data_IF_972606151195
#
_entry.id   IF_972606151195
#
_cell.length_a   1.000
_cell.length_b   1.000
_cell.length_c   1.000
_cell.angle_alpha   90.00
_cell.angle_beta   90.00
_cell.angle_gamma   90.00
#
_symmetry.space_group_name_H-M   'P 1'
#
loop_
_entity.id
_entity.type
_entity.pdbx_description
1 polymer ?
#
# COMPACT_ATOMS: atom_id res chain seq x y z
N UNK A 1 22.52 6.81 -26.10
CA UNK A 1 23.80 6.90 -25.73
C UNK A 1 24.13 6.80 -23.89
N UNK A 2 24.38 5.23 -24.03
CA UNK A 2 24.40 4.49 -22.67
C UNK A 2 25.16 5.68 -21.48
N UNK A 3 24.83 6.59 -20.70
CA UNK A 3 25.86 7.64 -19.79
C UNK A 3 26.34 6.30 -19.01
N UNK A 4 27.40 6.11 -19.04
CA UNK A 4 28.44 5.69 -17.74
C UNK A 4 28.03 6.70 -16.70
N UNK A 5 27.37 5.53 -15.40
CA UNK A 5 27.77 6.07 -14.26
C UNK A 5 29.01 6.07 -13.65
N UNK A 6 29.69 6.50 -13.15
CA UNK A 6 30.87 6.20 -12.25
C UNK A 6 30.36 6.29 -11.19
N UNK A 7 30.54 4.68 -10.97
CA UNK A 7 30.28 3.93 -9.82
C UNK A 7 30.69 5.13 -8.59
N UNK A 8 29.61 5.44 -7.33
CA UNK A 8 30.07 5.91 -6.59
C UNK A 8 30.43 4.86 -5.76
N UNK A 9 31.27 5.04 -4.86
CA UNK A 9 32.32 3.92 -3.96
C UNK A 9 30.47 3.77 -2.95
N UNK A 10 30.35 2.88 -2.85
CA UNK A 10 29.46 2.46 -1.72
C UNK A 10 29.61 1.81 -0.14
N UNK A 11 29.20 2.45 0.70
CA UNK A 11 29.33 1.82 2.11
C UNK A 11 28.98 0.48 2.20
N UNK A 12 29.27 -0.31 2.56
CA UNK A 12 28.89 -1.90 2.97
C UNK A 12 28.46 -1.41 4.26
N UNK A 13 27.15 -2.33 4.79
CA UNK A 13 26.40 -2.43 5.57
C UNK A 13 26.09 -3.62 6.34
N UNK A 14 27.13 -4.44 7.28
CA UNK A 14 26.99 -5.55 8.02
C UNK A 14 26.30 -5.51 9.33
N UNK A 15 26.40 -4.59 9.89
CA UNK A 15 25.67 -4.35 11.73
C UNK A 15 24.54 -3.32 11.69
N UNK A 16 23.75 -3.83 12.79
CA UNK A 16 22.49 -2.50 12.94
C UNK A 16 22.89 -1.41 13.76
N UNK A 17 24.45 -0.99 14.34
CA UNK A 17 24.94 0.32 14.51
C UNK A 17 25.43 0.89 13.29
N UNK A 18 25.93 0.24 11.82
CA UNK A 18 26.26 0.74 10.65
C UNK A 18 24.84 0.88 9.81
N UNK A 19 24.03 0.32 9.97
CA UNK A 19 22.56 0.34 9.46
C UNK A 19 22.10 1.65 9.99
N UNK A 20 21.58 2.30 11.11
CA UNK A 20 21.17 3.34 12.08
C UNK A 20 22.26 4.84 11.81
N UNK A 21 23.69 4.28 11.63
CA UNK A 21 24.45 5.74 11.34
C UNK A 21 24.68 6.04 10.07
N UNK A 22 23.61 5.35 9.09
CA UNK A 22 23.25 5.97 7.61
C UNK A 22 22.56 7.25 7.90
N UNK A 23 21.86 7.60 9.21
CA UNK A 23 21.40 9.08 9.87
C UNK A 23 22.61 10.28 9.41
N UNK A 24 24.02 9.67 9.01
CA UNK A 24 24.84 10.79 9.84
C UNK A 24 25.78 11.60 8.34
N UNK A 25 24.74 10.90 7.63
CA UNK A 25 25.04 10.76 5.98
C UNK A 25 24.04 10.78 5.10
N UNK A 26 22.71 11.20 5.53
CA UNK A 26 21.86 11.20 4.26
C UNK A 26 21.77 10.65 2.45
N UNK A 27 22.52 11.67 2.19
CA UNK A 27 23.28 11.37 0.84
C UNK A 27 24.37 10.27 0.36
N UNK A 28 24.41 9.49 1.26
CA UNK A 28 25.77 8.23 0.86
C UNK A 28 24.53 7.37 -0.33
N UNK A 29 25.98 6.70 -0.69
CA UNK A 29 25.34 5.62 -1.11
C UNK A 29 26.24 4.27 -0.03
N UNK A 30 24.59 3.33 -0.21
CA UNK A 30 24.94 2.18 0.72
C UNK A 30 24.17 1.06 -0.03
N UNK A 31 25.05 -0.60 0.46
CA UNK A 31 24.84 -1.88 -0.20
C UNK A 31 24.76 -2.82 1.35
N UNK A 32 23.52 -3.05 1.60
CA UNK A 32 23.92 -4.59 2.42
C UNK A 32 25.06 -5.41 2.31
N UNK A 33 25.65 -5.67 2.74
CA UNK A 33 26.50 -6.59 3.09
C UNK A 33 26.33 -8.33 3.21
N UNK A 34 25.30 -8.09 4.20
CA UNK A 34 24.76 -9.77 4.92
C UNK A 34 23.29 -9.16 5.00
N UNK A 35 22.73 -10.30 5.11
CA UNK A 35 21.40 -10.26 6.41
C UNK A 35 21.48 -9.71 7.46
N UNK A 36 20.61 -8.99 8.04
CA UNK A 36 20.80 -8.13 9.38
C UNK A 36 19.36 -8.84 10.08
N UNK A 37 19.78 -9.33 11.51
CA UNK A 37 18.79 -9.73 12.96
C UNK A 37 19.23 -8.30 13.24
N UNK A 38 17.53 -7.75 13.15
CA UNK A 38 17.16 -6.39 13.85
C UNK A 38 16.81 -6.34 15.52
N UNK A 39 16.40 -7.51 15.74
CA UNK A 39 15.55 -7.95 17.03
C UNK A 39 15.84 -7.11 18.28
N UNK A 40 17.79 -6.45 18.17
CA UNK A 40 18.54 -6.15 19.45
C UNK A 40 17.53 -4.77 19.33
N UNK A 41 16.93 -3.89 18.52
CA UNK A 41 16.55 -2.94 18.73
C UNK A 41 15.45 -2.64 19.14
N UNK A 42 14.33 -3.41 19.50
CA UNK A 42 13.52 -3.60 20.58
C UNK A 42 13.99 -2.60 21.65
N UNK A 43 15.16 -2.99 22.81
CA UNK A 43 15.94 -2.61 23.78
C UNK A 43 16.48 -1.20 23.68
N UNK A 44 16.65 -0.29 22.43
CA UNK A 44 17.30 0.69 21.84
C UNK A 44 16.07 1.89 22.02
N UNK A 45 16.73 2.59 22.63
CA UNK A 45 16.40 4.34 22.77
C UNK A 45 15.09 4.31 23.73
N UNK A 46 15.99 3.69 24.88
CA UNK A 46 14.26 3.48 25.85
C UNK A 46 13.24 2.94 25.38
N UNK A 47 13.23 1.66 24.82
CA UNK A 47 12.39 0.99 24.30
C UNK A 47 11.39 1.29 23.16
N UNK A 48 12.37 2.90 22.32
CA UNK A 48 11.74 3.32 21.42
C UNK A 48 11.75 2.52 20.05
N UNK A 49 12.45 1.57 20.17
CA UNK A 49 13.24 1.05 18.76
C UNK A 49 14.36 1.57 18.25
N UNK A 50 14.38 1.35 16.68
CA UNK A 50 15.52 1.51 15.44
C UNK A 50 14.64 3.29 15.75
N UNK A 51 15.57 4.26 15.30
CA UNK A 51 15.67 5.80 14.82
C UNK A 51 15.33 5.29 13.74
N UNK A 52 14.56 6.28 13.05
CA UNK A 52 14.42 6.56 11.15
C UNK A 52 15.28 7.05 10.66
N UNK A 53 15.88 6.58 9.29
CA UNK A 53 16.74 7.23 8.56
C UNK A 53 16.11 7.99 7.52
N UNK A 54 16.79 9.00 8.34
CA UNK A 54 16.04 10.51 7.31
C UNK A 54 14.52 10.88 7.84
N UNK A 55 14.53 12.41 8.01
CA UNK A 55 13.73 13.04 8.56
C UNK A 55 13.04 14.04 7.60
N UNK A 56 11.71 14.83 7.88
CA UNK A 56 11.33 15.96 6.51
C UNK A 56 11.79 16.98 6.49
N UNK A 57 12.86 17.39 7.90
CA UNK A 57 13.95 18.55 7.77
C UNK A 57 15.13 18.11 7.04
N UNK A 58 15.53 16.45 7.19
CA UNK A 58 17.12 16.63 6.58
C UNK A 58 16.59 14.57 5.81
N UNK A 59 15.97 14.77 4.84
CA UNK A 59 15.47 13.26 4.41
C UNK A 59 16.84 12.60 3.29
N UNK A 60 16.21 11.26 3.78
CA UNK A 60 17.25 10.25 2.69
C UNK A 60 17.64 10.76 1.39
N UNK A 61 18.74 11.73 0.81
CA UNK A 61 18.42 11.61 -0.65
C UNK A 61 19.57 11.00 -1.34
N UNK A 62 20.10 10.11 -0.96
CA UNK A 62 21.35 8.85 -0.98
C UNK A 62 20.80 7.52 -1.96
N UNK A 63 21.53 6.62 -1.66
CA UNK A 63 21.02 5.21 -2.58
C UNK A 63 21.35 4.16 -1.50
N UNK A 64 19.95 3.75 -1.01
CA UNK A 64 20.13 2.40 -0.40
C UNK A 64 20.26 1.11 -1.41
N UNK A 65 20.87 0.23 -1.56
CA UNK A 65 21.04 -0.87 -2.29
C UNK A 65 20.90 -1.79 -1.10
N UNK A 66 19.31 -2.54 -1.26
CA UNK A 66 19.46 -4.04 0.15
C UNK A 66 19.91 -5.41 -0.60
N UNK A 67 20.45 -5.07 -2.07
CA UNK A 67 21.58 -6.11 -2.56
C UNK A 67 20.92 -8.10 -2.38
N UNK A 68 18.88 -7.90 -2.38
CA UNK A 68 18.51 -8.67 -2.09
C UNK A 68 18.48 -9.66 -0.69
N UNK A 69 19.26 -8.87 0.43
CA UNK A 69 19.35 -9.33 1.31
C UNK A 69 18.27 -9.02 2.54
N UNK A 70 18.26 -9.39 3.62
CA UNK A 70 17.04 -9.28 4.45
C UNK A 70 17.60 -8.70 5.98
N UNK A 71 16.65 -7.72 6.17
CA UNK A 71 16.40 -7.22 7.43
C UNK A 71 15.15 -7.95 8.48
N UNK A 72 16.02 -8.42 9.24
CA UNK A 72 14.36 -9.20 10.01
C UNK A 72 14.16 -8.90 11.35
N UNK A 73 12.80 -8.59 11.83
CA UNK A 73 13.30 -8.23 13.63
C UNK A 73 12.97 -7.08 13.45
N UNK A 74 12.76 -5.93 12.54
CA UNK A 74 13.22 -4.35 13.36
C UNK A 74 11.67 -4.12 13.89
N UNK A 75 12.48 -3.64 15.12
CA UNK A 75 10.93 -2.89 15.72
C UNK A 75 11.53 -1.72 15.97
N UNK A 76 10.60 -0.98 15.66
CA UNK A 76 10.49 0.68 15.44
C UNK A 76 9.13 1.13 16.57
N UNK A 77 8.84 1.78 17.55
CA UNK A 77 8.10 2.11 18.15
C UNK A 77 8.22 4.01 18.81
N UNK A 78 7.83 4.44 17.57
CA UNK A 78 7.79 6.06 17.24
C UNK A 78 7.20 7.30 17.55
N UNK A 79 7.15 8.39 18.53
CA UNK A 79 6.81 9.73 18.28
C UNK A 79 6.94 10.39 17.18
N UNK A 80 7.70 10.16 16.11
CA UNK A 80 8.03 10.67 14.91
C UNK A 80 6.95 11.27 13.92
N UNK A 81 7.00 11.91 13.69
CA UNK A 81 5.61 11.98 12.21
C UNK A 81 5.84 11.55 11.00
N UNK A 82 7.09 10.94 10.74
CA UNK A 82 7.22 9.82 9.72
C UNK A 82 7.84 8.42 10.27
N UNK A 83 7.47 7.78 10.31
CA UNK A 83 7.69 6.49 10.90
C UNK A 83 8.08 5.15 10.23
N UNK A 84 9.54 4.37 9.54
CA UNK A 84 9.39 3.51 9.20
C UNK A 84 11.23 3.44 9.11
N UNK A 85 11.55 2.05 8.55
CA UNK A 85 13.25 2.15 8.26
C UNK A 85 13.48 3.44 7.54
N UNK A 86 12.73 4.07 6.66
CA UNK A 86 12.80 5.36 6.66
C UNK A 86 12.34 6.40 7.36
N UNK A 87 12.81 7.34 7.43
CA UNK A 87 11.27 8.04 7.42
C UNK A 87 10.96 9.07 6.70
N UNK A 88 11.82 9.99 6.08
CA UNK A 88 11.65 10.22 4.94
C UNK A 88 12.85 9.80 4.15
N UNK A 89 12.12 9.66 2.78
CA UNK A 89 12.83 9.52 1.55
C UNK A 89 12.64 10.64 0.55
N UNK A 90 13.85 11.23 0.51
CA UNK A 90 13.87 12.41 -0.07
C UNK A 90 13.90 12.31 -1.85
N UNK A 91 13.36 13.80 -2.26
CA UNK A 91 13.61 13.87 -3.79
C UNK A 91 14.83 13.58 -4.19
N UNK A 92 15.45 12.55 -5.39
CA UNK A 92 16.64 11.88 -5.70
C UNK A 92 16.80 10.57 -4.60
N UNK A 93 16.49 10.89 -3.73
CA UNK A 93 16.61 9.32 -2.48
C UNK A 93 15.98 7.94 -3.45
N UNK A 94 16.81 7.24 -3.55
CA UNK A 94 16.50 5.82 -3.94
C UNK A 94 16.72 4.42 -3.44
N UNK A 95 16.16 3.79 -3.19
CA UNK A 95 16.09 2.44 -2.20
C UNK A 95 15.46 1.44 -3.03
N UNK A 96 16.01 0.29 -3.29
CA UNK A 96 15.85 -0.79 -4.16
C UNK A 96 16.71 -2.24 -3.32
N UNK A 97 15.72 -3.12 -3.76
CA UNK A 97 16.46 -4.61 -3.50
C UNK A 97 16.46 -4.48 -2.35
N UNK A 98 15.33 -4.35 -1.22
CA UNK A 98 15.57 -4.54 0.23
C UNK A 98 14.00 -5.05 0.32
N UNK A 99 14.25 -6.26 1.64
CA UNK A 99 13.62 -7.07 2.27
C UNK A 99 13.33 -7.41 3.45
N UNK A 100 12.00 -6.33 4.14
CA UNK A 100 11.78 -6.26 5.64
C UNK A 100 11.26 -7.60 5.88
N UNK A 101 11.09 -8.58 6.77
CA UNK A 101 10.70 -9.36 7.69
C UNK A 101 10.33 -9.55 8.92
N UNK A 102 9.15 -10.09 9.36
CA UNK A 102 9.08 -10.21 10.71
C UNK A 102 9.50 -9.47 12.07
N UNK A 103 8.76 -8.42 11.44
CA UNK A 103 9.20 -7.09 12.46
C UNK A 103 7.77 -6.50 12.68
N UNK A 104 7.87 -5.23 13.83
CA UNK A 104 6.79 -4.39 14.09
C UNK A 104 7.61 -2.53 13.83
N UNK A 105 6.71 -1.89 13.19
CA UNK A 105 6.49 -0.80 13.22
C UNK A 105 5.12 0.28 13.91
N UNK A 106 5.68 0.82 14.74
CA UNK A 106 4.73 1.42 15.40
C UNK A 106 4.48 2.77 15.31
N UNK A 107 3.95 3.64 15.17
CA UNK A 107 3.50 5.22 15.23
C UNK A 107 3.15 5.61 16.56
N UNK A 108 3.54 6.30 17.70
CA UNK A 108 3.00 6.82 18.61
C UNK A 108 3.02 8.36 19.06
N UNK A 109 2.31 9.17 17.73
CA UNK A 109 2.18 10.69 18.06
C UNK A 109 0.76 10.97 18.21
N UNK A 110 0.41 11.86 19.01
CA UNK A 110 -0.50 12.88 18.67
C UNK A 110 -1.01 13.65 17.52
N UNK A 111 -0.25 13.80 17.06
CA UNK A 111 0.02 14.82 15.35
C UNK A 111 -0.35 13.86 14.27
N UNK A 112 -0.37 14.43 13.07
CA UNK A 112 -0.14 14.13 11.77
C UNK A 112 0.82 12.91 11.77
N UNK A 113 0.71 11.65 11.12
CA UNK A 113 1.12 10.92 10.68
C UNK A 113 2.10 10.08 9.63
N UNK A 114 2.55 9.93 9.34
CA UNK A 114 2.52 8.41 8.41
C UNK A 114 3.52 7.70 8.71
N UNK A 115 3.37 6.35 8.85
CA UNK A 115 3.47 4.85 9.56
C UNK A 115 3.40 4.27 7.89
N UNK A 116 4.84 3.19 7.62
CA UNK A 116 4.84 2.40 6.83
C UNK A 116 5.91 1.43 7.58
N UNK A 117 6.12 0.17 6.80
CA UNK A 117 6.89 -0.89 7.36
C UNK A 117 8.47 -0.16 6.58
N UNK A 118 8.76 0.08 5.67
CA UNK A 118 10.21 0.81 4.41
C UNK A 118 10.40 2.07 5.21
N UNK A 119 9.21 2.89 4.40
CA UNK A 119 8.76 4.24 4.65
C UNK A 119 7.74 5.01 5.25
N UNK A 120 8.05 5.91 6.65
CA UNK A 120 6.96 7.04 6.68
C UNK A 120 6.22 7.61 5.41
N UNK A 121 7.61 8.69 5.12
CA UNK A 121 7.22 9.09 3.58
C UNK A 121 8.24 9.13 2.39
N UNK A 122 7.81 9.05 1.20
CA UNK A 122 8.29 8.93 0.22
C UNK A 122 8.57 9.80 -0.70
N UNK A 123 9.00 11.03 -1.53
CA UNK A 123 9.61 11.79 -2.16
C UNK A 123 10.42 11.00 -3.58
N UNK A 124 11.12 10.24 -3.37
CA UNK A 124 11.78 9.79 -4.23
C UNK A 124 11.57 8.53 -4.83
N UNK A 125 12.45 6.94 -4.97
CA UNK A 125 12.03 5.69 -5.74
C UNK A 125 12.09 4.94 -4.53
N UNK A 126 11.11 3.62 -5.05
CA UNK A 126 11.21 2.49 -3.85
C UNK A 126 10.98 1.71 -5.16
N UNK A 127 12.37 1.00 -5.56
CA UNK A 127 12.08 -0.24 -6.40
C UNK A 127 12.58 -1.89 -5.87
N UNK A 128 11.58 -2.74 -6.46
CA UNK A 128 11.92 -4.01 -6.37
C UNK A 128 11.91 -4.83 -4.53
N UNK A 129 11.02 -3.62 -3.60
CA UNK A 129 10.78 -3.75 -1.86
C UNK A 129 10.13 -4.41 -1.64
N UNK A 130 10.36 -4.89 -0.36
CA UNK A 130 9.64 -6.36 0.23
C UNK A 130 9.41 -5.90 1.32
N UNK A 131 8.12 -5.66 1.80
CA UNK A 131 8.13 -5.59 3.43
C UNK A 131 6.82 -6.68 4.30
N UNK A 132 7.50 -7.73 4.77
CA UNK A 132 6.24 -8.37 5.14
C UNK A 132 6.24 -8.37 7.41
N UNK A 133 6.39 -6.99 7.54
CA UNK A 133 6.01 -6.60 8.86
C UNK A 133 4.56 -6.16 9.17
N UNK A 134 4.59 -6.17 10.65
CA UNK A 134 2.79 -5.60 11.28
C UNK A 134 3.43 -4.13 11.13
N UNK A 135 2.65 -3.35 10.91
CA UNK A 135 2.49 -1.86 10.96
C UNK A 135 1.05 -1.38 12.14
N UNK A 136 1.81 -1.03 12.74
CA UNK A 136 0.35 0.11 13.71
C UNK A 136 0.48 1.42 13.45
N UNK A 137 -0.62 1.81 12.74
CA UNK A 137 -0.48 3.55 13.06
C UNK A 137 -1.59 3.63 14.33
N UNK A 138 -1.61 4.97 15.10
CA UNK A 138 -2.10 5.58 15.41
C UNK A 138 -3.88 5.27 14.84
N UNK A 139 -4.99 5.24 16.01
CA UNK A 139 -6.29 5.65 15.49
C UNK A 139 -6.59 6.66 15.62
N UNK A 140 -6.25 7.86 15.83
CA UNK A 140 -6.39 9.63 15.91
C UNK A 140 -6.33 9.90 14.44
N UNK A 141 -6.92 11.04 14.55
CA UNK A 141 -7.26 11.93 13.17
C UNK A 141 -5.83 11.92 12.32
N UNK A 142 -6.11 11.60 11.08
CA UNK A 142 -4.66 12.29 9.90
C UNK A 142 -3.30 11.68 10.05
N UNK A 143 -3.71 10.29 10.08
CA UNK A 143 -2.74 9.41 9.94
C UNK A 143 -3.00 8.29 8.57
N UNK A 144 -1.87 8.57 7.93
CA UNK A 144 -1.86 7.60 6.80
C UNK A 144 -0.79 6.33 7.16
N UNK A 145 -1.75 5.07 7.33
CA UNK A 145 -0.75 4.04 7.01
C UNK A 145 -0.65 3.12 6.15
N UNK A 146 0.53 2.44 5.42
CA UNK A 146 0.84 1.65 4.67
C UNK A 146 1.69 0.49 5.20
N UNK A 147 1.30 -0.41 4.55
CA UNK A 147 1.89 -2.01 4.81
C UNK A 147 3.67 -1.61 4.51
N UNK A 148 4.01 -1.06 3.30
CA UNK A 148 4.79 -0.23 2.51
C UNK A 148 5.87 0.98 2.69
N UNK A 149 4.84 1.82 2.62
CA UNK A 149 4.96 3.35 2.62
C UNK A 149 3.81 4.21 3.61
N UNK A 150 3.88 5.09 4.49
CA UNK A 150 2.86 5.77 4.91
C UNK A 150 2.37 6.68 3.78
N UNK A 151 2.95 7.54 3.56
CA UNK A 151 2.32 8.40 2.10
C UNK A 151 3.91 8.41 1.10
N UNK A 152 3.07 8.50 -0.12
CA UNK A 152 3.89 8.44 -1.49
C UNK A 152 3.39 9.33 -2.58
N UNK A 153 4.45 10.63 -2.48
CA UNK A 153 4.27 11.62 -3.64
C UNK A 153 5.58 11.46 -4.60
N UNK A 154 6.53 10.30 -4.38
CA UNK A 154 7.52 10.10 -5.08
C UNK A 154 7.13 8.51 -6.40
N UNK A 155 7.90 7.67 -6.89
CA UNK A 155 7.69 6.05 -7.25
C UNK A 155 7.70 4.92 -6.31
N UNK A 156 6.60 4.22 -6.29
CA UNK A 156 6.97 2.38 -6.12
C UNK A 156 6.18 1.89 -7.03
N UNK A 157 7.56 1.07 -7.40
CA UNK A 157 7.13 0.18 -8.80
C UNK A 157 8.01 -1.24 -8.30
N UNK A 158 7.29 -2.10 -8.74
CA UNK A 158 8.21 -3.88 -8.63
C UNK A 158 8.08 -4.25 -7.29
N UNK A 159 6.78 -3.80 -5.94
CA UNK A 159 7.10 -3.57 -4.59
C UNK A 159 5.98 -4.47 -3.92
N UNK A 160 6.52 -5.04 -3.26
CA UNK A 160 5.25 -5.27 -2.39
C UNK A 160 5.18 -5.28 -0.68
N UNK A 161 3.89 -5.58 -0.15
CA UNK A 161 3.46 -5.89 1.31
C UNK A 161 2.82 -6.72 1.67
N UNK A 162 3.12 -8.05 2.48
CA UNK A 162 2.81 -8.68 3.27
C UNK A 162 2.31 -8.78 4.86
N UNK A 163 2.55 -7.95 5.50
CA UNK A 163 2.49 -7.53 6.56
C UNK A 163 1.24 -7.35 7.02
N UNK A 164 0.44 -7.39 8.11
CA UNK A 164 -0.81 -6.43 8.74
C UNK A 164 -0.66 -5.17 8.63
N UNK A 165 -1.45 -4.11 8.28
CA UNK A 165 -1.34 -2.40 8.47
C UNK A 165 -2.98 -2.55 8.92
N UNK A 166 -2.34 -1.30 10.37
CA UNK A 166 -4.14 -0.82 10.89
C UNK A 166 -3.51 0.24 11.04
N UNK A 167 -4.79 1.54 10.96
CA UNK A 167 -4.26 2.95 11.01
C UNK A 167 -5.73 3.37 11.16
N UNK A 168 -5.86 4.70 10.59
CA UNK A 168 -7.02 5.49 10.10
C UNK A 168 -7.27 5.48 8.89
N UNK A 169 -6.22 6.51 7.80
CA UNK A 169 -6.36 6.40 6.45
C UNK A 169 -5.24 4.74 5.96
N UNK A 170 -6.07 3.94 6.02
CA UNK A 170 -4.86 2.41 5.69
C UNK A 170 -4.69 1.70 4.53
N UNK A 171 -3.82 1.47 3.85
CA UNK A 171 -3.18 0.91 2.89
C UNK A 171 -2.78 -0.23 2.94
N UNK A 172 -2.94 -1.20 2.48
CA UNK A 172 -2.06 -2.42 2.83
C UNK A 172 -0.34 -2.62 1.76
N UNK A 173 -0.66 -1.24 1.14
CA UNK A 173 1.02 -1.29 0.47
C UNK A 173 1.23 0.51 0.87
N UNK A 174 0.11 1.17 0.48
CA UNK A 174 0.19 2.98 0.74
C UNK A 174 -0.50 3.46 1.50
N UNK A 175 -0.54 3.88 2.38
CA UNK A 175 -1.53 4.62 2.96
C UNK A 175 -2.48 5.62 2.27
N UNK A 176 -1.44 6.79 1.87
CA UNK A 176 -1.98 7.88 0.46
C UNK A 176 -1.13 7.75 -0.30
N UNK A 177 -1.51 8.02 -1.56
CA UNK A 177 -0.70 8.09 -2.84
C UNK A 177 -1.09 9.01 -3.65
N UNK A 178 -0.11 10.19 -3.83
CA UNK A 178 -0.08 11.34 -4.83
C UNK A 178 0.63 11.14 -5.36
N UNK A 179 1.75 10.13 -5.64
CA UNK A 179 2.88 9.37 -6.58
C UNK A 179 2.23 8.89 -7.67
N UNK A 180 3.62 7.71 -7.85
CA UNK A 180 2.63 6.72 -8.81
C UNK A 180 3.52 5.63 -8.00
N UNK A 181 2.36 4.55 -8.53
CA UNK A 181 2.56 2.93 -8.19
C UNK A 181 2.18 1.99 -9.01
N UNK A 182 3.14 1.45 -9.54
CA UNK A 182 2.87 0.39 -10.81
C UNK A 182 3.34 -0.96 -10.62
N UNK A 183 3.33 -2.05 -10.95
CA UNK A 183 3.77 -3.41 -11.00
C UNK A 183 3.76 -4.03 -9.90
N UNK A 184 2.73 -3.34 -8.63
CA UNK A 184 3.11 -3.37 -7.14
C UNK A 184 2.18 -4.52 -6.47
N UNK A 185 2.10 -5.07 -5.40
CA UNK A 185 1.03 -5.67 -4.74
C UNK A 185 0.98 -5.48 -3.04
N UNK A 186 -0.47 -6.24 -2.53
CA UNK A 186 0.02 -6.49 -1.42
C UNK A 186 -1.27 -7.49 -0.64
N UNK A 187 -0.72 -8.41 0.09
CA UNK A 187 -1.40 -9.45 0.73
C UNK A 187 -1.69 -9.62 1.65
N UNK A 188 -1.40 -8.60 2.64
CA UNK A 188 -1.38 -8.72 4.13
C UNK A 188 -2.82 -7.94 4.70
N UNK A 189 -3.38 -8.55 5.58
CA UNK A 189 -4.67 -7.54 6.41
C UNK A 189 -4.63 -6.52 6.66
N UNK A 190 -5.93 -5.98 6.31
CA UNK A 190 -5.78 -4.40 6.46
C UNK A 190 -7.01 -4.10 7.19
N UNK A 191 -6.86 -3.58 8.79
CA UNK A 191 -7.87 -3.02 9.52
C UNK A 191 -7.66 -1.18 9.35
N UNK A 192 -8.73 -0.59 8.69
CA UNK A 192 -8.70 0.93 8.55
C UNK A 192 -9.76 1.67 9.28
N UNK A 193 -10.03 2.51 9.15
CA UNK A 193 -10.93 3.56 8.96
C UNK A 193 -11.39 3.72 10.42
N UNK A 194 -10.50 3.94 11.35
CA UNK A 194 -10.59 4.87 12.50
C UNK A 194 -10.77 6.08 12.23
N UNK A 195 -12.06 6.59 13.18
CA UNK A 195 -11.95 8.14 13.19
C UNK A 195 -12.76 8.82 11.76
N UNK A 196 -13.15 9.26 11.78
CA UNK A 196 -14.69 10.08 10.32
C UNK A 196 -13.95 9.40 9.13
N UNK A 197 -13.84 10.28 8.22
CA UNK A 197 -14.64 9.84 5.93
C UNK A 197 -12.91 9.14 6.14
N UNK A 198 -12.41 8.17 6.31
CA UNK A 198 -11.39 7.68 6.43
C UNK A 198 -11.43 6.58 5.12
N UNK A 199 -10.34 6.24 4.32
CA UNK A 199 -10.44 5.48 3.53
C UNK A 199 -9.52 4.27 3.80
N UNK A 200 -10.25 3.24 3.68
CA UNK A 200 -9.31 1.19 3.70
C UNK A 200 -9.25 0.84 2.74
N UNK A 201 -8.14 0.28 2.23
CA UNK A 201 -7.84 -0.06 0.79
C UNK A 201 -7.24 -1.40 1.31
N UNK A 202 -6.88 -2.28 0.12
CA UNK A 202 -6.08 -3.49 -0.21
C UNK A 202 -4.90 -3.23 -0.64
N UNK A 203 -4.82 -2.02 -1.51
CA UNK A 203 -3.43 -1.70 -1.77
C UNK A 203 -3.06 0.04 -1.41
N UNK A 204 -4.10 0.78 -1.75
CA UNK A 204 -3.97 1.92 -0.80
C UNK A 204 -5.24 2.47 -0.03
N UNK A 205 -5.36 3.28 1.03
CA UNK A 205 -5.73 4.02 1.75
C UNK A 205 -6.50 5.00 0.65
N UNK A 206 -6.15 5.92 0.52
CA UNK A 206 -6.58 7.14 0.03
C UNK A 206 -5.41 7.26 -2.00
N UNK A 207 -6.14 7.32 -2.61
CA UNK A 207 -5.43 7.63 -3.97
C UNK A 207 -5.75 8.93 -4.39
N UNK A 208 -4.90 9.81 -4.87
CA UNK A 208 -4.78 11.02 -5.20
C UNK A 208 -4.02 11.16 -6.71
N UNK A 209 -3.47 10.50 -6.79
CA UNK A 209 -2.06 10.05 -8.01
C UNK A 209 -2.43 8.92 -9.07
N UNK A 210 -1.44 7.76 -9.34
CA UNK A 210 -1.51 6.87 -10.30
C UNK A 210 -1.30 5.83 -9.82
N UNK A 211 -2.46 4.56 -10.13
CA UNK A 211 -1.93 2.82 -9.77
C UNK A 211 -2.10 2.52 -11.24
N UNK A 212 -1.11 1.51 -11.46
CA UNK A 212 -1.09 0.56 -12.39
C UNK A 212 -1.12 -0.77 -12.52
N UNK A 213 -1.34 -1.75 -12.94
CA UNK A 213 -1.33 -3.07 -13.26
C UNK A 213 -0.39 -3.72 -11.79
N UNK A 214 -1.37 -3.39 -10.59
CA UNK A 214 -1.46 -3.26 -9.46
C UNK A 214 -2.47 -4.47 -8.70
N UNK A 215 -2.21 -5.22 -7.80
CA UNK A 215 -3.07 -6.28 -6.86
C UNK A 215 -2.91 -5.73 -5.27
N UNK A 216 -4.07 -6.22 -4.82
CA UNK A 216 -4.39 -6.74 -3.50
C UNK A 216 -5.63 -7.93 -3.05
N UNK A 217 -4.88 -9.07 -2.50
CA UNK A 217 -5.39 -9.79 -2.01
C UNK A 217 -5.70 -10.40 -0.62
N UNK A 218 -5.07 -9.25 0.20
CA UNK A 218 -5.50 -9.46 1.66
C UNK A 218 -6.96 -9.07 2.29
N UNK A 219 -7.39 -9.41 3.06
CA UNK A 219 -8.65 -9.53 3.59
C UNK A 219 -8.89 -7.65 4.26
N UNK A 220 -9.71 -6.94 4.15
CA UNK A 220 -9.89 -5.51 4.19
C UNK A 220 -11.34 -5.61 5.16
N UNK A 221 -11.06 -4.98 6.43
CA UNK A 221 -12.03 -4.48 6.77
C UNK A 221 -11.86 -2.95 7.14
N UNK A 222 -12.92 -2.01 7.25
CA UNK A 222 -13.03 -0.93 7.96
C UNK A 222 -14.25 -0.45 8.86
N UNK A 223 -14.25 0.11 9.79
CA UNK A 223 -15.09 0.85 10.83
C UNK A 223 -15.84 2.27 10.55
N UNK A 224 -15.20 2.91 9.91
CA UNK A 224 -15.62 4.19 9.25
C UNK A 224 -15.57 4.24 7.74
N UNK A 225 -16.41 5.03 7.39
CA UNK A 225 -15.93 5.28 5.68
C UNK A 225 -16.28 4.92 4.85
N UNK A 226 -14.91 4.84 3.78
CA UNK A 226 -14.80 4.09 2.42
C UNK A 226 -14.11 3.37 2.54
N UNK A 227 -14.71 1.81 1.69
CA UNK A 227 -13.58 0.58 2.41
C UNK A 227 -13.81 -0.09 1.37
N UNK A 228 -12.70 -0.47 0.48
CA UNK A 228 -12.42 -0.86 -0.85
C UNK A 228 -11.42 -1.87 -0.88
N UNK A 229 -11.79 -3.32 -1.46
CA UNK A 229 -11.01 -4.57 -1.79
C UNK A 229 -9.28 -3.46 -2.23
N UNK A 230 -9.44 -2.89 -2.68
CA UNK A 230 -8.36 -2.13 -3.43
C UNK A 230 -7.60 -0.73 -3.15
N UNK A 231 -8.53 -0.10 -3.34
CA UNK A 231 -8.70 1.61 -2.69
C UNK A 231 -9.91 1.86 -1.91
N UNK A 232 -9.47 2.61 -0.80
CA UNK A 232 -10.62 3.15 -0.10
C UNK A 232 -10.84 4.38 -0.75
N UNK A 233 -10.19 5.30 -1.00
CA UNK A 233 -10.86 6.51 -1.82
C UNK A 233 -10.27 6.44 -2.75
N UNK A 234 -10.67 7.08 -4.18
CA UNK A 234 -9.90 7.56 -5.46
C UNK A 234 -10.01 8.76 -5.33
N UNK A 235 -9.71 10.18 -4.71
CA UNK A 235 -10.01 11.13 -4.83
C UNK A 235 -9.34 12.42 -6.01
N UNK A 236 -9.54 12.26 -7.23
CA UNK A 236 -8.87 12.53 -8.68
C UNK A 236 -7.89 11.94 -8.92
N UNK A 237 -7.49 10.58 -8.74
CA UNK A 237 -6.70 9.88 -9.10
C UNK A 237 -6.92 9.08 -10.34
N UNK A 238 -6.21 7.84 -10.64
CA UNK A 238 -6.34 7.33 -11.74
C UNK A 238 -6.02 5.65 -11.43
N UNK A 239 -7.04 4.88 -11.46
CA UNK A 239 -7.03 3.21 -11.20
C UNK A 239 -6.83 2.42 -12.74
N UNK A 240 -6.10 2.32 -13.23
CA UNK A 240 -6.02 0.94 -14.25
C UNK A 240 -5.00 0.23 -14.29
N UNK A 241 -5.45 -0.70 -14.80
CA UNK A 241 -5.16 -2.51 -14.94
C UNK A 241 -4.98 -2.82 -13.80
N UNK A 242 -5.84 -3.00 -12.45
CA UNK A 242 -6.00 -3.37 -11.07
C UNK A 242 -6.72 -4.56 -10.97
N UNK A 243 -6.64 -5.24 -9.86
CA UNK A 243 -7.57 -5.99 -9.21
C UNK A 243 -7.38 -6.19 -7.79
N UNK A 244 -8.72 -6.63 -7.24
CA UNK A 244 -8.19 -7.05 -5.71
C UNK A 244 -9.75 -8.34 -5.54
N UNK A 245 -8.95 -9.47 -4.83
CA UNK A 245 -9.76 -10.80 -4.36
C UNK A 245 -10.03 -10.84 -2.99
N UNK A 246 -9.26 -9.77 -2.26
CA UNK A 246 -9.47 -9.93 -0.89
C UNK A 246 -10.76 -9.64 -0.52
N UNK A 247 -11.21 -10.42 0.60
CA UNK A 247 -12.81 -10.32 1.26
C UNK A 247 -12.78 -8.84 1.79
N UNK A 248 -13.74 -8.59 1.61
CA UNK A 248 -14.02 -6.84 2.04
C UNK A 248 -15.44 -6.89 2.97
N UNK A 249 -15.25 -5.95 4.38
CA UNK A 249 -16.29 -5.97 4.87
C UNK A 249 -16.41 -4.09 5.71
N UNK A 250 -16.88 -3.74 5.65
CA UNK A 250 -17.93 -2.75 6.32
C UNK A 250 -17.82 -2.90 7.74
N UNK A 251 -17.59 -2.71 8.70
CA UNK A 251 -18.23 -2.78 10.07
C UNK A 251 -18.88 -1.63 10.43
N UNK A 252 -18.85 -0.69 10.52
CA UNK A 252 -19.19 0.49 10.60
C UNK A 252 -19.52 0.73 12.15
N UNK A 253 -19.99 1.90 12.09
CA UNK A 253 -20.61 2.53 13.77
C UNK A 253 -21.91 2.53 13.31
N UNK A 254 -23.13 2.30 14.62
CA UNK A 254 -24.00 2.66 14.54
C UNK A 254 -24.30 4.27 14.45
N UNK A 255 -25.37 5.25 13.87
CA UNK A 255 -25.33 5.98 13.27
C UNK A 255 -24.87 6.66 12.19
N UNK A 256 -23.47 6.75 11.80
CA UNK A 256 -23.27 7.38 10.57
C UNK A 256 -23.79 7.31 9.02
N UNK A 257 -23.74 8.05 8.63
CA UNK A 257 -25.28 8.49 7.71
C UNK A 257 -24.38 8.03 6.40
N UNK A 258 -23.08 7.46 6.18
CA UNK A 258 -22.83 7.74 4.55
C UNK A 258 -21.62 6.84 4.72
N UNK A 259 -21.82 5.18 4.25
CA UNK A 259 -20.93 4.33 4.67
C UNK A 259 -20.66 3.72 3.16
N UNK A 260 -19.78 3.49 2.44
CA UNK A 260 -19.06 2.83 1.04
C UNK A 260 -18.11 1.52 1.02
N UNK A 261 -19.04 0.45 0.62
CA UNK A 261 -18.09 -0.55 0.66
C UNK A 261 -18.35 -0.76 -0.78
N UNK A 262 -16.94 -1.64 -1.54
CA UNK A 262 -16.30 -1.74 -2.70
C UNK A 262 -15.71 -3.25 -3.19
N UNK A 263 -15.92 -3.48 -3.72
CA UNK A 263 -14.98 -4.84 -4.15
C UNK A 263 -13.73 -4.47 -4.52
N UNK A 264 -13.47 -3.51 -5.28
CA UNK A 264 -12.09 -2.65 -6.01
C UNK A 264 -12.14 -1.21 -4.97
N UNK A 265 -13.14 -0.40 -5.15
CA UNK A 265 -13.03 1.18 -4.94
C UNK A 265 -14.25 1.16 -3.58
N UNK A 266 -14.04 1.81 -2.55
CA UNK A 266 -14.90 2.16 -1.85
C UNK A 266 -15.98 3.67 -2.20
N UNK A 267 -15.17 4.41 -2.59
CA UNK A 267 -15.48 5.95 -3.51
C UNK A 267 -14.35 6.38 -4.41
N UNK A 268 -15.22 6.17 -5.16
CA UNK A 268 -14.83 6.63 -6.38
C UNK A 268 -14.94 8.43 -7.31
N UNK A 269 -14.26 9.30 -7.14
CA UNK A 269 -14.04 10.90 -7.71
C UNK A 269 -13.10 11.17 -8.56
N UNK A 270 -12.21 10.31 -9.57
CA UNK A 270 -11.18 9.61 -10.03
C UNK A 270 -11.96 8.62 -10.97
N UNK A 271 -10.61 8.01 -11.87
CA UNK A 271 -10.66 7.43 -12.68
C UNK A 271 -10.50 5.97 -12.26
N UNK A 272 -11.74 5.20 -13.18
CA UNK A 272 -11.17 3.72 -13.03
C UNK A 272 -11.32 3.19 -14.41
N UNK A 273 -10.53 2.23 -14.58
CA UNK A 273 -10.21 1.93 -16.07
C UNK A 273 -9.65 0.41 -16.04
N UNK A 274 -10.39 -0.56 -16.75
CA UNK A 274 -9.37 -1.80 -16.93
C UNK A 274 -9.42 -2.76 -15.56
N UNK A 275 -10.14 -3.12 -14.43
CA UNK A 275 -9.79 -3.41 -13.56
C UNK A 275 -10.56 -4.65 -12.93
N UNK A 276 -10.21 -5.18 -11.88
CA UNK A 276 -11.83 -6.08 -11.09
C UNK A 276 -11.75 -6.52 -10.32
N UNK A 277 -12.72 -6.75 -9.66
CA UNK A 277 -13.07 -7.44 -8.08
C UNK A 277 -13.75 -8.72 -8.19
N UNK A 278 -13.11 -9.91 -7.30
CA UNK A 278 -13.84 -10.92 -6.91
C UNK A 278 -14.06 -11.20 -5.53
N UNK A 279 -13.43 -10.48 -4.49
CA UNK A 279 -13.38 -10.64 -3.39
C UNK A 279 -15.10 -10.58 -2.53
N UNK A 280 -15.46 -11.00 -1.73
CA UNK A 280 -16.56 -11.21 -1.17
C UNK A 280 -17.12 -10.09 -0.02
N UNK A 281 -17.88 -9.21 -0.75
CA UNK A 281 -18.28 -7.65 0.10
C UNK A 281 -19.46 -7.52 0.82
N UNK A 282 -19.09 -7.37 2.34
CA UNK A 282 -20.58 -7.06 3.58
C UNK A 282 -20.61 -5.91 4.37
N UNK A 283 -21.55 -6.04 4.69
CA UNK A 283 -22.04 -4.68 5.54
C UNK A 283 -23.56 -4.70 5.78
N UNK A 284 -23.91 -3.41 6.87
CA UNK A 284 -24.84 -3.12 7.01
C UNK A 284 -25.92 -3.10 5.80
N UNK A 285 -27.05 -3.12 6.09
CA UNK A 285 -27.95 -2.80 4.92
C UNK A 285 -27.79 -1.34 4.48
N UNK A 286 -27.95 -0.63 5.63
CA UNK A 286 -27.73 0.83 5.25
C UNK A 286 -27.19 1.56 4.44
N UNK A 287 -25.63 0.80 4.50
CA UNK A 287 -24.53 1.05 3.41
C UNK A 287 -24.80 1.12 1.81
N UNK A 288 -23.70 2.21 1.08
CA UNK A 288 -24.41 1.56 -0.02
C UNK A 288 -23.11 0.60 -0.22
N UNK A 289 -23.01 -0.28 -0.66
CA UNK A 289 -22.33 -1.93 -0.95
C UNK A 289 -22.30 -2.12 -2.39
N UNK A 290 -21.23 -1.93 -2.90
CA UNK A 290 -21.41 -2.70 -4.52
C UNK A 290 -19.94 -3.55 -4.82
N UNK A 291 -20.30 -4.41 -5.73
CA UNK A 291 -19.75 -5.50 -6.09
C UNK A 291 -17.90 -4.98 -6.54
N UNK A 292 -18.09 -4.11 -7.50
CA UNK A 292 -16.72 -3.23 -7.61
C UNK A 292 -16.49 -2.20 -7.02
N UNK A 293 -17.79 -1.06 -6.49
CA UNK A 293 -17.67 0.04 -6.33
C UNK A 293 -18.74 0.57 -5.39
N UNK A 294 -18.59 0.83 -3.70
CA UNK A 294 -19.68 1.55 -3.29
C UNK A 294 -20.27 2.96 -3.53
N UNK A 295 -19.22 3.97 -3.78
CA UNK A 295 -19.96 5.23 -4.39
C UNK A 295 -19.41 5.32 -5.35
N UNK A 296 -19.47 6.15 -6.54
CA UNK A 296 -19.04 6.47 -7.79
C UNK A 296 -19.54 7.90 -7.72
N UNK A 297 -18.85 8.85 -8.46
CA UNK A 297 -19.27 10.64 -8.81
C UNK A 297 -18.24 10.74 -10.17
N UNK A 298 -17.61 9.93 -10.91
CA UNK A 298 -16.42 9.68 -11.65
C UNK A 298 -16.81 8.36 -12.73
N UNK A 299 -15.60 8.92 -14.10
CA UNK A 299 -15.97 7.75 -14.90
C UNK A 299 -15.40 6.46 -14.72
N UNK A 300 -15.81 5.68 -15.27
CA UNK A 300 -15.32 4.19 -14.76
C UNK A 300 -15.86 3.50 -16.41
N UNK A 301 -14.84 3.38 -16.83
CA UNK A 301 -14.71 1.91 -17.97
C UNK A 301 -13.82 0.74 -17.77
N UNK A 302 -14.49 -0.09 -18.75
CA UNK A 302 -13.84 -1.56 -18.71
C UNK A 302 -13.15 -1.99 -17.78
N UNK A 303 -14.66 -1.63 -16.85
CA UNK A 303 -14.20 -2.56 -15.34
C UNK A 303 -15.40 -3.69 -14.95
N UNK A 304 -14.97 -4.39 -14.27
CA UNK A 304 -15.91 -5.64 -14.04
C UNK A 304 -15.90 -6.07 -12.44
N UNK A 305 -17.21 -6.94 -12.13
CA UNK A 305 -17.40 -7.55 -10.70
C UNK A 305 -17.47 -8.89 -11.15
N UNK A 306 -17.40 -10.05 -10.15
CA UNK A 306 -17.61 -11.10 -10.35
C UNK A 306 -18.93 -11.29 -9.17
N UNK A 307 -20.30 -11.64 -9.79
CA UNK A 307 -21.29 -11.14 -8.80
C UNK A 307 -21.71 -12.09 -7.86
N UNK A 308 -20.94 -13.56 -8.01
CA UNK A 308 -21.40 -14.51 -7.21
C UNK A 308 -20.39 -14.68 -6.44
N UNK A 309 -19.00 -14.46 -6.54
CA UNK A 309 -17.95 -14.11 -5.56
C UNK A 309 -17.87 -13.49 -4.25
N UNK A 310 -18.17 -12.06 -5.01
CA UNK A 310 -18.67 -10.51 -4.36
C UNK A 310 -20.11 -10.86 -3.61
N UNK A 311 -20.82 -11.72 -4.15
CA UNK A 311 -22.47 -11.93 -3.88
C UNK A 311 -23.16 -10.54 -3.87
N UNK A 312 -23.00 -9.95 -4.65
CA UNK A 312 -23.40 -8.46 -4.95
C UNK A 312 -24.16 -8.35 -6.20
N UNK A 313 -25.49 -8.19 -6.76
CA UNK A 313 -25.59 -8.08 -7.66
C UNK A 313 -25.47 -7.02 -8.47
N UNK A 314 -25.70 -6.06 -7.65
CA UNK A 314 -25.13 -4.68 -8.29
C UNK A 314 -23.49 -3.75 -7.76
N UNK A 315 -23.22 -2.49 -8.27
CA UNK A 315 -22.29 -1.85 -8.43
C UNK A 315 -22.93 -0.25 -8.52
N UNK A 316 -21.85 0.88 -8.00
CA UNK A 316 -21.98 2.43 -8.41
C UNK A 316 -20.99 2.63 -9.28
N UNK A 317 -20.75 1.59 -10.70
CA UNK A 317 -19.83 1.30 -11.67
C UNK A 317 -19.70 0.20 -11.98
N UNK A 318 -18.83 -0.12 -13.43
CA UNK A 318 -18.45 -1.14 -14.07
C UNK A 318 -19.85 -2.55 -14.34
N UNK A 319 -19.48 -3.21 -14.40
CA UNK A 319 -19.67 -4.31 -15.28
C UNK A 319 -19.83 -5.63 -14.75
N UNK A 320 -21.17 -6.12 -14.20
CA UNK A 320 -21.15 -7.49 -13.07
C UNK A 320 -21.20 -8.40 -14.58
N UNK A 321 -20.30 -9.42 -13.82
CA UNK A 321 -20.29 -10.73 -14.66
C UNK A 321 -20.33 -11.96 -14.59
N UNK A 322 -20.47 -13.14 -14.57
CA UNK A 322 -20.82 -14.46 -13.72
C UNK A 322 -19.10 -14.71 -13.55
N UNK A 323 -19.00 -15.78 -12.81
CA UNK A 323 -17.69 -16.10 -12.77
C UNK A 323 -17.02 -17.39 -13.79
N UNK A 324 -18.60 -17.65 -14.30
CA UNK A 324 -17.84 -18.44 -15.91
C UNK A 324 -17.48 -16.94 -16.85
N UNK A 325 -18.28 -16.27 -17.03
CA UNK A 325 -18.36 -15.27 -17.74
C UNK A 325 -16.36 -14.41 -17.97
N UNK A 326 -16.03 -14.20 -16.67
CA UNK A 326 -14.89 -13.64 -16.01
C UNK A 326 -13.66 -14.52 -16.34
N UNK A 327 -13.95 -16.10 -16.16
CA UNK A 327 -13.28 -16.60 -16.69
C UNK A 327 -12.99 -17.31 -18.03
N UNK A 328 -13.69 -16.77 -18.74
CA UNK A 328 -13.83 -17.40 -19.79
C UNK A 328 -12.90 -17.00 -21.49
N UNK A 329 -12.68 -15.47 -21.35
CA UNK A 329 -11.68 -14.74 -22.06
C UNK A 329 -11.44 -13.58 -20.98
N UNK A 330 -10.17 -12.85 -21.62
CA UNK A 330 -9.48 -11.83 -21.55
C UNK A 330 -10.84 -10.26 -21.74
N UNK A 331 -11.98 -9.59 -20.50
CA UNK A 331 -13.01 -9.31 -20.71
C UNK A 331 -12.58 -7.49 -21.79
N UNK A 332 -13.49 -7.54 -22.26
CA UNK A 332 -13.49 -5.94 -23.22
C UNK A 332 -12.60 -5.19 -22.05
N UNK A 333 -11.66 -4.17 -23.00
CA UNK A 333 -10.17 -3.55 -22.71
C UNK A 333 -9.20 -3.96 -21.92
N UNK A 334 -9.42 -5.13 -21.97
CA UNK A 334 -8.12 -5.80 -21.02
C UNK A 334 -7.05 -6.13 -22.19
N UNK A 335 -5.95 -4.90 -22.26
CA UNK A 335 -4.60 -5.51 -23.34
C UNK A 335 -3.86 -7.07 -23.32
N UNK A 336 -4.08 -7.08 -24.17
CA UNK A 336 -3.38 -8.90 -24.28
C UNK A 336 -2.12 -8.76 -23.87
N UNK A 337 -1.22 -7.77 -23.59
CA UNK A 337 -0.07 -7.00 -23.29
C UNK A 337 0.55 -7.40 -21.93
N UNK A 338 -0.72 -6.63 -21.08
CA UNK A 338 -0.97 -6.36 -19.93
C UNK A 338 -1.34 -7.73 -19.19
N UNK A 339 -2.06 -8.48 -19.90
CA UNK A 339 -3.41 -9.21 -18.95
C UNK A 339 -3.15 -10.25 -19.49
N UNK A 340 -3.15 -11.51 -19.10
CA UNK A 340 -3.05 -12.92 -19.23
C UNK A 340 -4.23 -13.57 -18.89
N UNK A 341 -5.00 -14.93 -19.19
CA UNK A 341 -5.61 -15.73 -19.05
C UNK A 341 -5.59 -17.16 -19.17
N UNK A 342 -5.85 -17.85 -17.76
CA UNK A 342 -6.25 -19.69 -18.31
C UNK A 342 -7.57 -19.63 -18.70
N UNK A 343 -8.10 -19.69 -19.79
CA UNK A 343 -9.99 -19.88 -20.01
C UNK A 343 -10.03 -21.15 -19.26
N UNK A 344 -11.40 -20.87 -18.19
CA UNK A 344 -11.96 -21.48 -17.32
C UNK A 344 -11.39 -21.66 -15.62
N UNK A 345 -10.01 -22.04 -15.66
CA UNK A 345 -9.00 -22.40 -14.96
C UNK A 345 -8.38 -21.13 -13.61
N UNK A 346 -8.46 -19.66 -14.66
CA UNK A 346 -8.13 -18.67 -14.14
C UNK A 346 -9.04 -17.67 -14.08
N UNK A 347 -8.86 -16.51 -12.87
CA UNK A 347 -9.66 -15.07 -13.43
C UNK A 347 -8.00 -14.63 -14.43
N UNK A 348 -8.56 -13.28 -15.17
CA UNK A 348 -7.50 -12.75 -15.25
C UNK A 348 -6.16 -12.23 -14.75
N UNK A 349 -4.97 -12.17 -15.21
CA UNK A 349 -4.06 -12.00 -14.31
C UNK A 349 -2.95 -11.26 -14.96
N UNK A 350 -1.96 -10.26 -14.04
CA UNK A 350 -1.01 -9.67 -15.03
C UNK A 350 0.02 -9.87 -15.14
N UNK A 351 0.64 -9.77 -16.71
CA UNK A 351 1.86 -10.36 -16.82
C UNK A 351 3.24 -10.32 -16.05
#
# INVERSE_FOLDING_TARGET
MAQIEHARAQTVIHTLEELQNIRNNPAGAYILGNDIDAAKTASWNGEAGFLPIGTEADPFTGVFNGNGRQIRNLYINSAASRVGLFGQIGAGGVVHNIVLIAGSVTAKTTAYSAVGGLAGGNAGTIANAYARVTVNGDALLDEATGGLVGVNNGTIRKSYAGGMASGADTGGLVGDNFGTVETSFATGRVTGGTGGYRGAGGLAGNNYGSIAESYATGPVSGTYGRVGGFVGFNENGTIRDCYATGAVRGLGILGSAQFFVGGLVGENNGTLADSYSTGKVTGASSYRIGGLIGNNESTVTTSYWDKQTSGRSTSSGGTGLTTAQLKASLPAGFDAGTWSILPTASYPFLL
#
